data_IF_696237080641
#
_entry.id   IF_696237080641
#
_cell.length_a   1.000
_cell.length_b   1.000
_cell.length_c   1.000
_cell.angle_alpha   90.00
_cell.angle_beta   90.00
_cell.angle_gamma   90.00
#
_symmetry.space_group_name_H-M   'P 1'
#
loop_
_entity.id
_entity.type
_entity.pdbx_description
1 polymer ?
#
# COMPACT_ATOMS: atom_id res chain seq x y z
N UNK A 1 -49.21 -25.65 -38.93
CA UNK A 1 -48.83 -24.84 -37.54
C UNK A 1 -47.64 -25.28 -37.15
N UNK A 2 -46.13 -24.37 -37.52
CA UNK A 2 -45.09 -24.53 -36.66
C UNK A 2 -44.69 -23.62 -35.72
N UNK A 3 -44.69 -24.31 -34.53
CA UNK A 3 -44.77 -23.94 -33.20
C UNK A 3 -43.12 -23.36 -33.53
N UNK A 4 -42.42 -22.25 -33.39
CA UNK A 4 -41.18 -21.53 -33.29
C UNK A 4 -40.60 -21.62 -32.15
N UNK A 5 -39.76 -22.28 -31.98
CA UNK A 5 -39.07 -22.76 -29.95
C UNK A 5 -38.08 -21.43 -29.91
N UNK A 6 -38.45 -20.29 -29.74
CA UNK A 6 -37.13 -19.01 -29.60
C UNK A 6 -36.56 -19.77 -28.23
N UNK A 7 -35.31 -20.28 -28.27
CA UNK A 7 -34.48 -20.49 -27.57
C UNK A 7 -33.56 -19.09 -26.66
N UNK A 8 -34.04 -18.54 -25.85
CA UNK A 8 -33.71 -17.35 -25.65
C UNK A 8 -31.82 -17.60 -24.59
N UNK A 9 -31.03 -18.17 -25.16
CA UNK A 9 -30.00 -18.28 -24.81
C UNK A 9 -29.34 -16.55 -23.69
N UNK A 10 -29.44 -17.15 -22.61
CA UNK A 10 -28.90 -15.65 -21.63
C UNK A 10 -27.87 -16.02 -21.46
N UNK A 11 -26.51 -15.34 -22.37
CA UNK A 11 -25.26 -15.16 -22.10
C UNK A 11 -25.30 -14.40 -20.72
N UNK A 12 -24.72 -15.11 -19.52
CA UNK A 12 -24.75 -15.18 -18.35
C UNK A 12 -22.75 -14.38 -18.62
N UNK A 13 -22.75 -13.01 -19.11
CA UNK A 13 -21.32 -12.44 -18.82
C UNK A 13 -21.31 -12.68 -17.30
N UNK A 14 -20.69 -13.50 -16.69
CA UNK A 14 -20.42 -13.63 -15.77
C UNK A 14 -19.22 -12.27 -15.40
N UNK A 15 -19.52 -11.19 -15.28
CA UNK A 15 -17.96 -10.35 -14.77
C UNK A 15 -17.59 -10.96 -14.09
N UNK A 16 -16.69 -11.73 -14.54
CA UNK A 16 -15.14 -12.09 -14.11
C UNK A 16 -14.43 -10.76 -13.35
N UNK A 17 -15.05 -10.48 -11.98
CA UNK A 17 -13.78 -9.97 -11.29
C UNK A 17 -12.57 -10.48 -11.41
N UNK A 18 -11.61 -10.40 -12.10
CA UNK A 18 -10.14 -11.23 -12.19
C UNK A 18 -9.50 -10.74 -11.21
N UNK A 19 -8.79 -11.52 -10.29
CA UNK A 19 -8.01 -11.27 -9.02
C UNK A 19 -6.39 -10.70 -10.17
N UNK A 20 -5.88 -9.77 -9.55
CA UNK A 20 -5.59 -8.50 -10.12
C UNK A 20 -3.78 -8.77 -9.50
N UNK A 21 -2.93 -8.63 -10.45
CA UNK A 21 -1.42 -8.72 -10.05
C UNK A 21 -0.70 -6.97 -10.47
N UNK A 22 0.19 -7.00 -9.82
CA UNK A 22 1.02 -5.73 -10.28
C UNK A 22 2.32 -5.32 -9.93
N UNK A 23 3.47 -4.74 -10.80
CA UNK A 23 4.82 -4.52 -10.02
C UNK A 23 4.88 -3.20 -10.06
N UNK A 24 5.89 -2.99 -8.90
CA UNK A 24 5.80 -1.50 -8.46
C UNK A 24 7.61 -1.49 -8.68
N UNK A 25 8.11 -0.58 -8.84
CA UNK A 25 9.51 -0.09 -8.78
C UNK A 25 9.98 1.35 -7.80
N UNK A 26 10.51 0.95 -6.96
CA UNK A 26 10.05 2.58 -5.69
C UNK A 26 11.97 2.40 -5.55
N UNK A 27 12.27 3.77 -5.61
CA UNK A 27 13.24 4.44 -5.55
C UNK A 27 14.00 5.35 -4.39
N UNK A 28 14.38 5.31 -3.30
CA UNK A 28 14.55 6.39 -2.69
C UNK A 28 15.80 7.28 -2.27
N UNK A 29 16.06 8.51 -2.05
CA UNK A 29 17.20 8.91 -1.38
C UNK A 29 17.06 9.27 -0.30
N UNK A 30 17.67 9.14 0.73
CA UNK A 30 17.84 9.30 2.16
C UNK A 30 18.98 9.90 2.73
N UNK A 31 19.01 9.64 3.47
CA UNK A 31 20.42 10.54 4.53
C UNK A 31 21.83 10.32 3.59
N UNK A 32 22.78 11.49 3.39
CA UNK A 32 23.90 11.24 3.16
C UNK A 32 23.89 10.53 1.72
N UNK A 33 22.70 11.01 0.48
CA UNK A 33 23.07 10.56 -0.72
C UNK A 33 22.66 9.20 -0.74
N UNK A 34 22.32 8.35 0.35
CA UNK A 34 22.38 6.26 0.13
C UNK A 34 20.58 6.45 -0.71
N UNK A 35 21.19 5.57 -1.82
CA UNK A 35 20.18 5.32 -3.10
C UNK A 35 19.60 3.81 -2.91
N UNK A 36 18.36 3.61 -2.97
CA UNK A 36 17.91 2.19 -2.73
C UNK A 36 16.76 2.06 -3.91
N UNK A 37 16.88 0.86 -4.17
CA UNK A 37 15.77 0.29 -5.28
C UNK A 37 14.77 -0.74 -5.00
N UNK A 38 13.63 -0.97 -4.61
CA UNK A 38 12.87 -1.72 -4.26
C UNK A 38 11.86 -2.01 -5.40
N UNK A 39 12.40 -3.34 -5.32
CA UNK A 39 11.08 -3.97 -6.54
C UNK A 39 9.65 -4.61 -6.04
N UNK A 40 8.91 -4.42 -6.47
CA UNK A 40 7.75 -5.18 -5.77
C UNK A 40 6.59 -5.92 -6.64
N UNK A 41 6.49 -7.32 -6.35
CA UNK A 41 5.12 -7.51 -6.66
C UNK A 41 3.97 -7.98 -6.01
N UNK A 42 2.66 -7.33 -6.48
CA UNK A 42 1.38 -7.79 -5.24
C UNK A 42 0.52 -8.49 -6.22
N UNK A 43 -0.25 -9.59 -5.58
CA UNK A 43 -1.04 -10.59 -5.89
C UNK A 43 -2.29 -9.74 -4.91
N UNK A 44 -3.63 -9.63 -5.41
CA UNK A 44 -4.71 -9.42 -4.78
C UNK A 44 -5.71 -10.23 -5.41
N UNK A 45 -6.40 -10.88 -4.31
CA UNK A 45 -7.43 -12.00 -4.63
C UNK A 45 -8.78 -11.63 -3.57
N UNK A 46 -9.80 -11.18 -3.82
CA UNK A 46 -10.72 -11.13 -2.60
C UNK A 46 -10.43 -10.63 -0.93
N UNK A 47 -10.41 -11.18 -0.53
CA UNK A 47 -9.90 -10.84 1.08
C UNK A 47 -8.42 -11.17 1.46
N UNK A 48 -7.47 -11.46 0.44
CA UNK A 48 -6.02 -11.82 0.33
C UNK A 48 -4.97 -11.21 -0.39
N UNK A 49 -4.08 -10.90 0.20
CA UNK A 49 -2.77 -10.42 -0.88
C UNK A 49 -1.69 -10.97 -0.43
N UNK A 50 -1.03 -11.01 -1.23
CA UNK A 50 0.71 -11.85 -1.27
C UNK A 50 1.40 -10.29 -1.90
N UNK A 51 2.40 -10.05 -1.16
CA UNK A 51 3.49 -8.96 -1.92
C UNK A 51 4.83 -9.91 -1.56
N UNK A 52 5.68 -9.82 -2.41
CA UNK A 52 6.95 -10.17 -2.89
C UNK A 52 7.68 -8.62 -3.10
N UNK A 53 8.97 -8.49 -1.98
CA UNK A 53 9.49 -7.51 -2.28
C UNK A 53 10.98 -7.72 -2.51
N UNK A 54 12.05 -7.10 -3.32
CA UNK A 54 13.45 -6.90 -3.26
C UNK A 54 13.59 -5.90 -2.88
N UNK A 55 14.45 -5.40 -2.45
CA UNK A 55 15.71 -4.55 -2.29
C UNK A 55 16.96 -5.00 -2.73
N UNK A 56 17.84 -3.85 -2.90
CA UNK A 56 19.02 -3.86 -3.47
C UNK A 56 19.57 -3.55 -1.58
N UNK A 57 20.59 -3.63 -0.67
CA UNK A 57 21.02 -3.61 0.12
C UNK A 57 22.07 -2.33 -0.02
N UNK A 58 22.29 -1.25 0.66
CA UNK A 58 23.39 -0.05 -0.01
C UNK A 58 24.38 -0.78 0.65
N UNK A 59 24.98 -1.76 1.47
CA UNK A 59 25.94 -2.31 1.83
C UNK A 59 26.43 -3.58 1.29
N UNK A 60 25.47 -3.77 0.52
CA UNK A 60 26.01 -5.21 -0.64
C UNK A 60 25.40 -6.04 -0.19
N UNK A 61 24.63 -6.80 -1.30
CA UNK A 61 23.61 -8.08 -1.12
C UNK A 61 21.86 -7.47 -1.24
N UNK A 62 20.86 -8.20 -1.31
CA UNK A 62 20.00 -8.09 -1.33
C UNK A 62 18.82 -9.25 -0.46
N UNK A 63 18.11 -7.92 -0.40
CA UNK A 63 17.27 -8.15 0.62
C UNK A 63 15.96 -9.11 -0.15
N UNK A 64 14.99 -9.79 0.39
CA UNK A 64 14.00 -10.20 0.34
C UNK A 64 12.97 -10.51 1.54
N UNK A 65 11.57 -9.48 0.92
CA UNK A 65 10.33 -9.64 2.43
C UNK A 65 9.07 -10.31 1.31
N UNK A 66 8.50 -11.26 2.18
CA UNK A 66 7.09 -11.53 1.59
C UNK A 66 6.51 -11.92 2.43
N UNK A 67 5.55 -11.21 2.40
CA UNK A 67 4.04 -10.87 3.18
C UNK A 67 2.48 -11.55 2.63
N UNK A 68 1.75 -12.34 3.48
CA UNK A 68 0.48 -12.92 3.00
C UNK A 68 -0.19 -12.61 3.53
N UNK A 69 -0.71 -11.74 3.33
CA UNK A 69 -2.21 -10.60 4.40
C UNK A 69 -3.81 -11.83 4.04
N UNK A 70 -4.25 -12.33 4.99
CA UNK A 70 -5.72 -12.84 5.39
C UNK A 70 -6.19 -12.32 5.74
N UNK A 71 -7.23 -11.46 5.06
CA UNK A 71 -8.25 -10.86 6.16
C UNK A 71 -9.30 -11.50 6.76
N UNK A 72 -9.77 -12.90 5.71
CA UNK A 72 -10.61 -13.64 5.60
C UNK A 72 -10.11 -14.70 6.86
N UNK A 73 -9.05 -14.80 7.67
CA UNK A 73 -8.17 -15.25 8.78
C UNK A 73 -8.04 -14.88 10.13
N UNK A 74 -8.02 -13.38 9.34
CA UNK A 74 -7.11 -11.88 10.67
C UNK A 74 -5.68 -12.48 10.67
N UNK A 75 -5.08 -12.58 9.96
CA UNK A 75 -4.26 -13.15 10.01
C UNK A 75 -2.71 -12.45 8.79
N UNK A 76 -1.41 -11.95 9.14
CA UNK A 76 -0.62 -11.46 8.43
C UNK A 76 0.48 -12.54 8.46
N UNK A 77 1.45 -12.95 7.53
CA UNK A 77 2.28 -14.06 7.56
C UNK A 77 3.49 -12.91 7.31
N UNK A 78 4.36 -12.83 7.46
CA UNK A 78 6.13 -12.46 6.97
C UNK A 78 6.57 -14.08 7.35
N UNK A 79 7.06 -14.32 5.48
CA UNK A 79 7.46 -15.38 5.46
C UNK A 79 9.30 -15.30 5.01
N UNK A 80 10.13 -15.91 5.94
CA UNK A 80 11.63 -15.91 5.71
C UNK A 80 11.80 -17.34 4.49
N UNK A 81 12.10 -16.92 3.29
CA UNK A 81 12.87 -18.25 2.76
C UNK A 81 13.77 -18.94 3.12
N UNK A 82 14.61 -18.51 3.52
CA UNK A 82 16.49 -18.54 3.69
C UNK A 82 16.33 -19.36 4.95
N UNK A 83 15.64 -19.12 6.30
CA UNK A 83 15.29 -20.03 7.30
C UNK A 83 14.37 -21.29 7.08
N UNK A 84 13.03 -21.12 6.13
CA UNK A 84 12.00 -21.56 5.90
C UNK A 84 11.05 -21.69 7.28
N UNK A 85 10.73 -20.14 7.42
CA UNK A 85 10.30 -20.01 8.79
C UNK A 85 9.16 -19.03 8.56
N UNK A 86 8.05 -18.78 9.42
CA UNK A 86 6.97 -17.52 9.74
C UNK A 86 6.82 -17.39 10.50
N UNK A 87 6.62 -16.24 10.48
CA UNK A 87 5.70 -15.57 11.41
C UNK A 87 4.72 -14.98 10.99
N UNK A 88 3.37 -14.65 12.75
CA UNK A 88 2.14 -14.55 12.03
C UNK A 88 1.68 -13.48 13.29
N UNK A 89 0.87 -12.34 12.51
CA UNK A 89 0.39 -11.68 13.31
C UNK A 89 -1.02 -11.19 13.12
N UNK A 90 -1.64 -11.28 14.60
CA UNK A 90 -3.28 -11.38 13.94
C UNK A 90 -3.65 -9.92 13.86
N UNK A 91 -3.79 -9.44 12.65
CA UNK A 91 -4.94 -8.33 12.14
C UNK A 91 -5.93 -7.87 13.41
N UNK A 92 -6.58 -8.69 14.06
CA UNK A 92 -7.35 -7.89 15.00
C UNK A 92 -7.00 -7.94 16.37
N UNK A 93 -5.81 -7.83 16.79
CA UNK A 93 -5.47 -7.03 17.72
C UNK A 93 -4.83 -5.92 17.37
N UNK A 94 -5.29 -4.79 17.81
CA UNK A 94 -4.23 -3.34 17.80
C UNK A 94 -3.17 -3.81 18.23
N UNK A 95 -2.00 -3.50 17.92
CA UNK A 95 -0.71 -3.18 18.77
C UNK A 95 -0.66 -2.22 19.71
N UNK A 96 -1.28 -3.24 21.06
CA UNK A 96 -1.26 -1.91 22.02
C UNK A 96 0.03 -0.90 22.02
N UNK A 97 -0.14 0.29 21.26
CA UNK A 97 0.62 1.30 21.58
C UNK A 97 0.47 1.92 23.12
N UNK A 98 1.25 1.77 23.39
CA UNK A 98 0.96 2.59 25.15
C UNK A 98 0.21 3.73 24.82
N UNK A 99 -0.78 3.98 25.67
CA UNK A 99 -1.53 5.25 25.98
C UNK A 99 -0.55 6.33 26.28
N UNK A 100 -0.58 7.04 25.47
CA UNK A 100 0.45 8.25 25.84
C UNK A 100 -0.83 9.17 26.54
N UNK A 101 -0.42 9.97 27.38
CA UNK A 101 -1.02 10.67 28.36
C UNK A 101 -1.64 11.29 27.30
N UNK A 102 -3.12 11.95 27.52
CA UNK A 102 -3.76 13.14 26.78
C UNK A 102 -3.13 14.53 26.87
N UNK A 103 -1.63 14.15 26.34
CA UNK A 103 -1.08 15.95 26.14
C UNK A 103 -2.00 16.20 24.79
N UNK A 104 -2.33 17.54 24.56
CA UNK A 104 -3.20 18.70 23.73
C UNK A 104 -2.20 18.21 22.48
N UNK A 105 -2.15 16.99 21.81
CA UNK A 105 -0.91 17.01 20.53
C UNK A 105 -2.42 17.49 19.69
N UNK A 106 -1.79 18.72 19.07
CA UNK A 106 -1.65 19.36 17.39
C UNK A 106 -2.29 18.12 16.51
N UNK A 107 -3.33 17.84 16.13
CA UNK A 107 -3.45 17.61 14.82
C UNK A 107 -3.17 18.16 13.97
N UNK A 108 -1.92 18.07 12.98
CA UNK A 108 -1.43 18.52 11.77
C UNK A 108 -2.61 18.39 10.54
N UNK A 109 -2.71 19.63 10.21
CA UNK A 109 -3.81 19.83 8.86
C UNK A 109 -3.44 19.36 7.40
N UNK A 110 -3.42 17.91 7.49
CA UNK A 110 -3.80 17.14 6.11
C UNK A 110 -4.41 18.13 5.05
N UNK A 111 -3.83 18.24 3.97
CA UNK A 111 -4.42 19.03 2.59
C UNK A 111 -4.35 17.85 1.49
N UNK A 112 -5.22 17.71 1.07
CA UNK A 112 -5.62 17.53 -0.53
C UNK A 112 -5.70 18.32 -1.38
N UNK A 113 -5.07 17.96 -2.45
CA UNK A 113 -5.39 19.23 -3.57
C UNK A 113 -5.50 18.41 -4.74
N UNK A 114 -6.77 18.49 -5.83
CA UNK A 114 -6.78 17.95 -7.14
C UNK A 114 -6.11 19.17 -8.01
N UNK A 115 -5.01 18.79 -8.35
CA UNK A 115 -4.50 19.97 -9.16
C UNK A 115 -4.74 20.28 -10.98
N UNK A 116 -5.67 19.37 -11.18
CA UNK A 116 -6.14 19.11 -12.36
C UNK A 116 -5.09 18.70 -13.98
N UNK A 117 -3.71 18.76 -13.48
CA UNK A 117 -3.31 18.38 -14.34
C UNK A 117 -2.92 16.98 -14.83
N UNK A 118 -2.85 16.63 -15.95
CA UNK A 118 -2.86 15.08 -16.48
C UNK A 118 -1.80 14.74 -17.32
N UNK A 119 -1.36 13.65 -17.10
CA UNK A 119 -0.46 13.22 -17.73
C UNK A 119 -0.63 11.88 -18.11
N UNK A 120 -0.38 10.58 -19.13
CA UNK A 120 -0.50 9.19 -19.73
C UNK A 120 0.86 8.32 -18.74
N UNK A 121 0.04 7.66 -18.18
CA UNK A 121 0.98 6.29 -17.61
C UNK A 121 0.27 5.49 -17.66
N UNK A 122 1.55 3.81 -18.52
CA UNK A 122 0.26 2.64 -18.66
C UNK A 122 -0.34 2.86 -19.73
N UNK A 123 -0.76 3.77 -20.45
CA UNK A 123 -1.15 4.27 -21.19
C UNK A 123 -2.98 4.68 -20.66
N UNK A 124 -3.16 4.98 -19.57
CA UNK A 124 -3.91 5.43 -18.49
C UNK A 124 -3.77 7.17 -18.49
N UNK A 125 -4.82 7.91 -18.56
CA UNK A 125 -4.91 9.28 -18.27
C UNK A 125 -4.90 8.79 -16.79
N UNK A 126 -4.62 9.79 -15.77
CA UNK A 126 -3.68 10.40 -14.94
C UNK A 126 -4.50 11.58 -14.41
N UNK A 127 -4.59 11.60 -13.27
CA UNK A 127 -4.89 12.84 -12.64
C UNK A 127 -3.71 13.19 -11.51
N UNK A 128 -3.73 14.24 -11.29
CA UNK A 128 -2.21 14.94 -10.10
C UNK A 128 -3.02 15.39 -8.75
N UNK A 129 -2.76 14.70 -8.00
CA UNK A 129 -2.85 14.91 -6.40
C UNK A 129 -1.99 15.18 -5.52
N UNK A 130 -2.17 16.01 -4.74
CA UNK A 130 -1.04 16.29 -3.53
C UNK A 130 -1.28 16.83 -2.13
N UNK A 131 -0.82 15.38 -1.53
CA UNK A 131 -1.15 15.20 -0.33
C UNK A 131 0.13 16.20 0.96
N UNK A 132 -0.31 17.09 2.02
CA UNK A 132 1.22 17.67 2.33
C UNK A 132 0.60 18.06 3.95
N UNK A 133 1.47 17.86 4.63
CA UNK A 133 1.26 17.67 5.86
C UNK A 133 2.53 18.31 6.64
N UNK A 134 1.77 18.99 7.76
CA UNK A 134 3.16 20.24 8.53
C UNK A 134 2.97 19.78 9.89
N UNK A 135 3.52 18.97 10.13
CA UNK A 135 3.86 19.03 11.82
C UNK A 135 4.99 19.98 12.45
N UNK A 136 4.91 20.79 13.51
CA UNK A 136 5.88 21.85 14.41
C UNK A 136 5.02 21.86 15.61
N UNK A 137 5.75 20.88 16.69
CA UNK A 137 5.94 21.00 18.10
C UNK A 137 7.01 21.28 18.42
N UNK A 138 7.39 20.89 19.69
CA UNK A 138 8.38 21.23 20.39
C UNK A 138 9.64 20.24 20.28
N UNK A 139 9.23 19.23 19.81
CA UNK A 139 10.67 18.01 19.55
C UNK A 139 10.99 18.37 17.94
N UNK A 140 10.36 19.64 17.10
CA UNK A 140 10.71 19.06 15.94
C UNK A 140 9.93 19.61 14.82
N UNK A 141 10.37 20.43 13.72
CA UNK A 141 9.62 20.39 12.49
C UNK A 141 9.33 18.76 11.20
N UNK A 142 8.51 18.28 10.71
CA UNK A 142 8.02 17.57 9.96
C UNK A 142 7.24 18.25 8.89
N UNK A 143 7.86 17.91 7.89
CA UNK A 143 7.16 18.54 6.27
C UNK A 143 6.92 17.28 5.83
N UNK A 144 5.73 16.89 5.76
CA UNK A 144 5.24 15.65 4.26
C UNK A 144 4.62 16.07 3.33
N UNK A 145 5.30 15.82 2.17
CA UNK A 145 4.25 15.97 0.83
C UNK A 145 4.26 14.78 -0.05
N UNK A 146 3.44 14.07 -0.71
CA UNK A 146 3.38 13.29 -1.24
C UNK A 146 2.67 13.70 -2.62
N UNK A 147 3.06 13.60 -3.93
CA UNK A 147 2.45 13.87 -4.91
C UNK A 147 2.09 12.53 -5.58
N UNK A 148 1.01 12.30 -6.17
CA UNK A 148 0.41 11.34 -6.70
C UNK A 148 0.11 11.00 -8.12
N UNK A 149 -0.40 10.34 -9.23
CA UNK A 149 -0.70 10.47 -10.28
C UNK A 149 -2.24 9.33 -10.06
N UNK A 150 -3.37 9.36 -10.17
CA UNK A 150 -4.37 8.86 -9.91
C UNK A 150 -4.96 8.33 -11.08
N UNK A 151 -5.48 6.75 -11.11
CA UNK A 151 -6.31 6.75 -12.50
C UNK A 151 -7.32 5.67 -11.79
N UNK A 152 -8.77 5.64 -12.59
CA UNK A 152 -9.60 4.62 -11.68
C UNK A 152 -9.65 3.46 -13.18
N UNK A 153 -8.75 4.06 -14.21
CA UNK A 153 -8.87 3.26 -15.62
C UNK A 153 -7.60 1.99 -15.50
N UNK A 154 -8.07 1.12 -14.21
CA UNK A 154 -6.91 0.09 -14.18
C UNK A 154 -8.05 -0.83 -15.18
N UNK A 155 -7.41 -2.95 -15.01
CA UNK A 155 -8.11 -3.27 -14.52
C UNK A 155 -8.04 -3.91 -12.94
N UNK A 156 -8.97 -4.58 -12.91
CA UNK A 156 -9.51 -4.78 -11.56
C UNK A 156 -9.15 -3.77 -10.13
N UNK A 157 -9.65 -2.14 -10.74
CA UNK A 157 -9.44 -1.44 -9.78
C UNK A 157 -10.65 -1.59 -8.73
N UNK A 158 -11.48 -2.16 -8.45
CA UNK A 158 -12.65 -2.80 -7.86
C UNK A 158 -12.00 -3.64 -6.57
N UNK A 159 -11.37 -4.53 -7.11
CA UNK A 159 -10.29 -5.58 -6.27
C UNK A 159 -9.68 -4.78 -5.14
N UNK A 160 -8.39 -4.14 -5.80
CA UNK A 160 -7.75 -3.87 -5.10
C UNK A 160 -8.25 -2.71 -4.21
N UNK A 161 -9.29 -2.04 -4.51
CA UNK A 161 -10.37 -0.80 -3.80
C UNK A 161 -10.96 -1.52 -2.09
N UNK A 162 -11.57 -2.83 -3.08
CA UNK A 162 -12.61 -3.58 -2.04
C UNK A 162 -11.35 -4.12 -0.63
N UNK A 163 -9.99 -4.66 -1.27
CA UNK A 163 -8.87 -5.43 -0.64
C UNK A 163 -8.67 -4.00 0.45
N UNK A 164 -8.12 -3.06 -0.23
CA UNK A 164 -7.56 -1.67 0.42
C UNK A 164 -8.75 -1.06 1.34
N UNK A 165 -9.83 -1.07 1.24
CA UNK A 165 -11.15 -1.07 2.35
C UNK A 165 -11.22 -1.61 3.37
N UNK A 166 -11.25 -3.41 3.41
CA UNK A 166 -10.96 -3.73 4.26
C UNK A 166 -10.09 -4.18 5.36
N UNK A 167 -8.94 -3.78 4.41
CA UNK A 167 -7.40 -3.50 5.17
C UNK A 167 -7.98 -2.20 6.67
N UNK A 168 -7.89 -0.80 5.86
CA UNK A 168 -8.40 -0.12 6.67
C UNK A 168 -9.41 -0.17 8.07
N UNK A 169 -10.58 -1.26 6.89
CA UNK A 169 -11.22 -1.02 8.38
C UNK A 169 -10.72 -1.83 9.64
N UNK A 170 -9.69 -2.42 9.51
CA UNK A 170 -8.71 -3.32 10.81
C UNK A 170 -7.87 -2.72 11.44
N UNK A 171 -7.44 -0.97 11.04
CA UNK A 171 -6.43 -0.15 12.21
C UNK A 171 -5.61 -0.83 11.80
N UNK A 172 -4.69 -1.98 10.85
CA UNK A 172 -3.77 -2.47 11.01
C UNK A 172 -2.25 -1.98 10.60
N UNK A 173 -2.58 -1.25 10.22
CA UNK A 173 -1.18 -0.32 9.76
C UNK A 173 -0.50 0.50 11.00
N UNK A 174 1.12 0.20 11.21
CA UNK A 174 1.53 0.96 12.06
C UNK A 174 1.83 2.52 11.84
N UNK A 175 1.20 2.98 12.58
CA UNK A 175 1.68 4.65 12.99
C UNK A 175 3.34 4.69 13.47
N UNK A 176 3.67 3.45 13.14
CA UNK A 176 5.01 3.91 14.12
C UNK A 176 5.67 3.78 12.59
N UNK A 177 5.69 3.86 11.19
CA UNK A 177 6.19 4.18 10.18
C UNK A 177 6.67 5.99 9.95
N UNK A 178 5.65 6.73 10.84
CA UNK A 178 5.85 8.18 10.43
C UNK A 178 6.51 9.17 11.60
N UNK A 179 6.16 8.35 13.20
CA UNK A 179 6.74 8.99 13.63
C UNK A 179 5.54 10.06 14.58
N UNK A 180 4.58 9.57 14.22
CA UNK A 180 3.23 10.41 14.19
C UNK A 180 2.28 9.38 15.78
N UNK A 181 1.76 10.41 16.51
CA UNK A 181 0.66 9.87 17.10
C UNK A 181 -0.48 9.10 16.55
N UNK A 182 -1.33 8.39 17.40
CA UNK A 182 -2.43 7.64 16.60
C UNK A 182 -3.00 8.68 15.75
N UNK A 183 -3.60 9.44 16.55
CA UNK A 183 -4.90 10.18 16.03
C UNK A 183 -4.12 11.67 14.66
N UNK A 184 -3.21 11.47 14.54
CA UNK A 184 -2.37 11.85 13.10
C UNK A 184 -2.42 11.45 12.31
N UNK A 185 -1.64 10.13 12.63
CA UNK A 185 -2.14 8.96 11.38
C UNK A 185 -3.50 8.31 10.96
N UNK A 186 -4.51 8.62 12.22
CA UNK A 186 -5.86 8.38 11.53
C UNK A 186 -6.36 9.57 10.85
N UNK A 187 -6.51 10.70 10.93
CA UNK A 187 -6.32 11.50 10.31
C UNK A 187 -5.87 11.83 8.71
N UNK A 188 -4.45 11.47 8.79
CA UNK A 188 -4.00 11.62 7.59
C UNK A 188 -4.64 10.20 6.82
N UNK A 189 -4.95 9.16 7.57
CA UNK A 189 -5.06 7.89 6.49
C UNK A 189 -6.82 8.05 6.07
N UNK A 190 -7.59 8.74 6.84
CA UNK A 190 -8.98 9.34 6.45
C UNK A 190 -8.86 9.70 5.10
N UNK A 191 -8.12 11.26 5.23
CA UNK A 191 -7.90 11.85 4.04
C UNK A 191 -7.07 11.25 2.66
N UNK A 192 -6.23 10.08 3.29
CA UNK A 192 -6.06 9.28 1.94
C UNK A 192 -7.18 8.42 1.49
N UNK A 193 -7.68 8.21 1.89
CA UNK A 193 -9.14 7.15 1.59
C UNK A 193 -9.78 8.10 1.19
N UNK A 194 -9.96 9.17 1.19
CA UNK A 194 -10.82 9.88 0.66
C UNK A 194 -10.77 10.10 -1.38
N UNK A 195 -9.40 9.87 -1.53
CA UNK A 195 -8.40 9.85 -3.16
C UNK A 195 -9.07 8.99 -3.21
N UNK A 196 -9.85 9.00 -4.67
CA UNK A 196 -10.35 8.38 -5.28
C UNK A 196 -9.59 7.72 -6.57
N UNK A 197 -9.27 6.74 -6.78
CA UNK A 197 -7.96 6.04 -7.60
C UNK A 197 -7.27 5.47 -7.23
N UNK A 198 -6.44 4.63 -8.15
CA UNK A 198 -5.39 4.25 -7.66
C UNK A 198 -4.45 4.54 -8.64
N UNK A 199 -2.96 4.72 -7.72
CA UNK A 199 -1.82 5.58 -7.78
C UNK A 199 -0.95 5.03 -8.90
N UNK A 200 -0.82 5.31 -10.16
CA UNK A 200 0.00 4.57 -10.92
C UNK A 200 1.45 5.39 -10.84
N UNK A 201 1.80 6.39 -9.87
CA UNK A 201 3.34 6.66 -9.91
C UNK A 201 2.93 7.43 -8.13
N UNK A 202 3.79 7.59 -7.56
CA UNK A 202 3.91 8.41 -5.85
C UNK A 202 5.34 9.15 -5.95
N UNK A 203 5.56 10.69 -5.45
CA UNK A 203 6.91 10.99 -5.01
C UNK A 203 6.62 11.05 -3.90
N UNK A 204 7.35 10.92 -2.52
CA UNK A 204 7.14 11.21 -1.52
C UNK A 204 8.30 11.81 -0.83
N UNK A 205 7.94 13.05 -0.40
CA UNK A 205 9.37 14.27 -0.10
C UNK A 205 9.28 14.09 1.73
N UNK A 206 9.58 13.83 2.26
CA UNK A 206 9.89 14.25 3.88
C UNK A 206 10.92 15.08 4.47
N UNK A 207 10.67 15.91 5.24
CA UNK A 207 11.83 16.38 5.89
C UNK A 207 11.86 16.58 7.13
N UNK A 208 12.54 16.15 8.01
CA UNK A 208 12.45 16.56 9.45
C UNK A 208 13.28 17.37 10.01
N UNK A 209 13.39 18.05 11.04
CA UNK A 209 14.33 19.13 11.50
C UNK A 209 14.30 19.38 12.96
N UNK A 210 15.32 18.99 13.73
CA UNK A 210 15.69 19.72 15.07
C UNK A 210 16.77 19.86 15.46
N UNK A 211 16.65 21.16 16.29
CA UNK A 211 18.14 21.69 16.77
C UNK A 211 19.10 21.93 15.71
N UNK A 212 18.85 22.79 14.70
CA UNK A 212 19.55 23.30 13.84
C UNK A 212 20.03 21.71 12.23
N UNK A 213 19.66 20.57 12.95
CA UNK A 213 19.78 19.67 11.81
C UNK A 213 18.42 19.34 10.90
N UNK A 214 18.10 19.15 9.47
CA UNK A 214 17.64 18.78 8.69
C UNK A 214 18.03 17.58 8.17
N UNK A 215 16.89 16.31 8.03
CA UNK A 215 16.71 15.81 7.46
C UNK A 215 16.14 15.56 6.02
N UNK A 216 16.28 15.07 4.91
CA UNK A 216 15.15 15.00 3.59
C UNK A 216 15.14 13.43 3.37
N UNK A 217 14.27 13.17 3.23
CA UNK A 217 13.74 11.58 2.54
C UNK A 217 13.25 11.81 0.85
N UNK A 218 13.78 11.30 0.44
CA UNK A 218 12.77 11.36 -1.06
C UNK A 218 12.63 10.16 -1.65
N UNK A 219 11.20 9.53 -2.04
CA UNK A 219 11.31 8.47 -2.39
C UNK A 219 9.85 8.57 -3.97
N UNK A 220 10.53 7.87 -4.70
CA UNK A 220 9.69 7.59 -6.29
C UNK A 220 9.49 6.30 -6.57
N UNK A 221 7.83 5.95 -6.69
CA UNK A 221 7.47 4.61 -6.75
C UNK A 221 6.91 4.99 -8.22
N UNK A 222 6.69 3.96 -9.11
CA UNK A 222 5.99 3.74 -9.87
C UNK A 222 5.44 2.26 -10.31
N UNK A 223 4.42 1.55 -10.84
CA UNK A 223 3.44 0.87 -10.95
C UNK A 223 4.28 0.60 -12.68
N UNK A 224 4.67 -0.68 -12.25
CA UNK A 224 5.70 -0.66 -14.37
C UNK A 224 4.71 -1.58 -14.93
N UNK A 225 3.68 -2.73 -14.66
CA UNK A 225 3.19 -3.71 -14.68
C UNK A 225 1.62 -3.75 -13.95
N UNK A 226 0.24 -3.76 -14.40
CA UNK A 226 -0.87 -4.30 -13.89
C UNK A 226 -1.49 -4.91 -15.04
N UNK A 227 -1.93 -6.47 -14.15
CA UNK A 227 -3.28 -7.04 -15.48
C UNK A 227 -3.82 -7.82 -14.36
N UNK A 228 -4.87 -8.28 -15.18
CA UNK A 228 -5.96 -9.25 -14.12
C UNK A 228 -6.05 -10.50 -14.66
N UNK A 229 -5.49 -11.66 -13.80
CA UNK A 229 -5.47 -13.18 -14.33
C UNK A 229 -5.62 -13.78 -13.27
N UNK A 230 -6.41 -15.73 -13.78
CA UNK A 230 -6.52 -16.02 -12.61
C UNK A 230 -5.55 -16.25 -11.49
N UNK A 231 -4.90 -16.28 -10.54
CA UNK A 231 -4.60 -16.57 -9.36
C UNK A 231 -4.81 -17.57 -8.87
N UNK A 232 -3.65 -18.84 -8.43
CA UNK A 232 -3.62 -20.15 -7.70
C UNK A 232 -3.87 -19.49 -5.80
N UNK A 233 -4.86 -19.87 -5.45
CA UNK A 233 -4.94 -19.74 -4.01
C UNK A 233 -3.88 -20.52 -3.25
N UNK A 234 -2.91 -21.47 -3.70
CA UNK A 234 -1.91 -21.86 -2.84
C UNK A 234 -0.94 -20.34 -2.71
N UNK A 235 -0.64 -19.40 -3.52
CA UNK A 235 0.07 -18.50 -3.18
C UNK A 235 -0.20 -17.75 -2.02
N UNK A 236 -1.21 -18.40 -1.50
CA UNK A 236 -1.78 -16.86 -0.18
C UNK A 236 -1.78 -18.17 1.04
N UNK A 237 -1.03 -19.31 0.88
CA UNK A 237 -0.96 -20.15 1.77
C UNK A 237 0.39 -20.14 2.13
N UNK A 238 0.67 -20.62 3.55
CA UNK A 238 2.27 -20.77 4.09
C UNK A 238 3.09 -21.91 3.24
N UNK A 239 3.66 -22.00 2.56
CA UNK A 239 4.55 -22.95 1.68
C UNK A 239 5.29 -24.14 2.55
N UNK A 240 4.88 -25.22 1.77
CA UNK A 240 5.44 -26.34 2.44
C UNK A 240 6.22 -26.35 3.12
N UNK A 241 6.72 -27.05 3.87
CA UNK A 241 8.21 -27.20 4.83
C UNK A 241 7.95 -26.32 5.79
N UNK A 242 7.58 -24.94 5.76
CA UNK A 242 7.67 -23.76 6.61
C UNK A 242 7.41 -24.13 8.09
N UNK A 243 7.98 -23.49 8.96
CA UNK A 243 7.58 -23.53 10.48
C UNK A 243 7.60 -22.51 10.97
N UNK A 244 6.61 -22.69 12.33
CA UNK A 244 6.52 -21.15 13.10
C UNK A 244 7.35 -20.70 13.67
N UNK A 245 8.22 -19.53 13.54
CA UNK A 245 8.91 -18.83 14.62
C UNK A 245 8.38 -18.16 15.46
N UNK A 246 8.53 -18.57 16.71
CA UNK A 246 7.99 -17.53 17.65
C UNK A 246 8.54 -16.75 18.77
#
# INVERSE_FOLDING_TARGET
MRLFCLTLLFCFVSMLYGDVMYEMVSTSEGMMGMKGETNMRIFVKGDRSLTEMTAENPMGGTMTDTKIIRLDKGVIWSIDHDNKEYTEMNIATPTQMPEEPDEEISIPDVKVMRTGETKKLLNKDCEKVIVTMDVDDDEGAMTFKQTMWVTKDIPGYKEIQDFQEHMTGTGSMSSSMMGANKKTYEEFQKKISEIEGFPLEIEMEMTMGAEGMSFSMMTHSEVTQIETKPINDKVFEIPAGYSFKK
#
